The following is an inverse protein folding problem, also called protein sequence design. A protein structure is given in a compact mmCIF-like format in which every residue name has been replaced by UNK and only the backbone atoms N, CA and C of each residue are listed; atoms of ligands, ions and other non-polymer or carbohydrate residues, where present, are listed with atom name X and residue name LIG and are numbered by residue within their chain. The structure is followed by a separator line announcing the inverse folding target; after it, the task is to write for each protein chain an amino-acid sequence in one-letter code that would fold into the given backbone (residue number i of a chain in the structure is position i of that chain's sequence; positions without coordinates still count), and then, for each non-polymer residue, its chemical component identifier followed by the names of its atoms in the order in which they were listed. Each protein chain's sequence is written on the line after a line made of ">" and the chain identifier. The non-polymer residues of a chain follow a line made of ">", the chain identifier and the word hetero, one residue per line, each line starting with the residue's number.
data_IF_902916184451
#
_entry.id   IF_902916184451
#
_cell.length_a   1.000
_cell.length_b   1.000
_cell.length_c   1.000
_cell.angle_alpha   90.00
_cell.angle_beta   90.00
_cell.angle_gamma   90.00
#
_symmetry.space_group_name_H-M   'P 1'
#
loop_
_entity.id
_entity.type
_entity.pdbx_description
1 polymer ?
#
# COMPACT_ATOMS: atom_id res chain seq x y z
N UNK A 1 6.74 -12.43 -12.79
CA UNK A 1 7.15 -12.25 -11.31
C UNK A 1 5.88 -12.62 -11.10
N UNK A 2 5.57 -13.44 -9.99
CA UNK A 2 4.19 -13.80 -9.32
C UNK A 2 4.35 -13.41 -7.75
N UNK A 3 2.48 -13.28 -7.25
CA UNK A 3 2.93 -12.95 -5.98
C UNK A 3 3.66 -13.47 -4.89
N UNK A 4 4.03 -14.76 -5.18
CA UNK A 4 4.60 -15.13 -4.44
C UNK A 4 6.42 -14.66 -3.69
N UNK A 5 6.31 -14.00 -5.08
CA UNK A 5 8.28 -13.28 -4.66
C UNK A 5 7.96 -11.99 -4.05
N UNK A 6 7.00 -11.53 -4.27
CA UNK A 6 6.81 -10.09 -3.06
C UNK A 6 6.65 -10.67 -1.41
N UNK A 7 5.72 -11.93 -1.04
CA UNK A 7 5.40 -12.20 -0.11
C UNK A 7 6.08 -12.46 0.86
N UNK A 8 7.47 -12.37 0.58
CA UNK A 8 8.25 -12.93 1.95
C UNK A 8 9.61 -11.81 2.12
N UNK A 9 9.10 -10.72 1.88
CA UNK A 9 9.96 -9.43 1.34
C UNK A 9 9.78 -8.86 2.69
N UNK A 10 10.78 -8.76 3.72
CA UNK A 10 10.69 -7.73 4.91
C UNK A 10 11.12 -6.15 4.68
N UNK A 11 10.54 -5.35 5.51
CA UNK A 11 11.15 -4.16 5.49
C UNK A 11 11.25 -3.34 6.67
N UNK A 12 12.77 -3.19 7.23
CA UNK A 12 12.87 -2.01 7.93
C UNK A 12 12.29 -0.88 8.56
N UNK A 13 11.49 -0.37 7.51
CA UNK A 13 10.53 0.94 7.34
C UNK A 13 9.60 0.66 6.47
N UNK A 14 8.31 1.57 6.89
CA UNK A 14 7.46 1.57 6.65
C UNK A 14 7.65 2.56 4.81
N UNK A 15 8.25 3.60 5.06
CA UNK A 15 8.82 4.31 3.95
C UNK A 15 9.63 3.01 3.18
N UNK A 16 10.37 2.24 3.18
CA UNK A 16 10.97 1.39 2.76
C UNK A 16 10.02 0.50 1.87
N UNK A 17 9.18 -0.14 2.46
CA UNK A 17 8.08 -1.09 1.80
C UNK A 17 7.14 0.14 1.01
N UNK A 18 6.96 1.33 1.16
CA UNK A 18 6.42 2.16 -0.04
C UNK A 18 7.10 2.48 -1.23
N UNK A 19 8.26 2.63 -0.94
CA UNK A 19 9.41 3.20 -2.12
C UNK A 19 9.37 2.10 -3.13
N UNK A 20 9.77 0.66 -2.77
CA UNK A 20 9.14 -1.14 -3.14
C UNK A 20 8.29 -0.76 -3.65
N UNK A 21 6.45 -0.86 -3.05
CA UNK A 21 5.73 -0.86 -4.24
C UNK A 21 5.46 0.38 -4.94
N UNK A 22 5.76 1.28 -4.47
CA UNK A 22 5.66 2.32 -5.82
C UNK A 22 6.43 1.74 -7.02
N UNK A 23 7.92 1.40 -6.98
CA UNK A 23 8.22 1.05 -8.22
C UNK A 23 7.21 0.00 -8.68
N UNK A 24 7.49 -1.03 -7.91
CA UNK A 24 6.28 -2.50 -8.58
C UNK A 24 5.25 -1.73 -9.17
N UNK A 25 4.58 -0.98 -9.07
CA UNK A 25 3.34 -0.28 -9.35
C UNK A 25 3.92 0.67 -10.60
N UNK A 26 4.77 1.36 -10.77
CA UNK A 26 5.47 1.91 -12.13
C UNK A 26 5.88 1.02 -12.94
N UNK A 27 6.50 -0.19 -12.43
CA UNK A 27 7.05 -1.02 -13.22
C UNK A 27 5.70 -1.32 -14.13
N UNK A 28 4.13 -2.00 -13.42
CA UNK A 28 3.31 -2.51 -13.95
C UNK A 28 2.57 -1.70 -14.65
N UNK A 29 3.11 -0.04 -14.49
CA UNK A 29 1.73 0.61 -15.40
C UNK A 29 0.75 1.08 -14.60
N UNK A 30 1.18 1.64 -13.30
CA UNK A 30 -0.54 2.06 -12.11
C UNK A 30 1.00 3.09 -11.14
N UNK A 31 -0.15 3.61 -10.09
CA UNK A 31 0.30 4.37 -9.29
C UNK A 31 -0.54 3.63 -7.76
N UNK A 32 0.27 3.77 -6.79
CA UNK A 32 0.19 3.41 -5.35
C UNK A 32 -0.70 4.40 -4.92
N UNK A 33 -2.18 4.16 -3.99
CA UNK A 33 -2.98 4.84 -2.96
C UNK A 33 -2.83 4.68 -1.39
N UNK A 34 -2.28 5.53 -0.90
CA UNK A 34 -2.70 5.37 0.64
C UNK A 34 -4.01 5.16 1.00
N UNK A 35 -4.23 4.27 1.63
CA UNK A 35 -5.10 4.03 1.95
C UNK A 35 -5.17 3.59 3.61
N UNK A 36 -5.56 2.74 4.13
CA UNK A 36 -5.80 2.48 5.97
C UNK A 36 -4.22 2.84 6.32
N UNK A 37 -4.35 3.54 7.42
CA UNK A 37 -3.10 2.99 8.26
C UNK A 37 -3.72 2.89 9.80
N UNK A 38 -2.79 1.58 10.18
CA UNK A 38 -3.49 0.97 11.58
C UNK A 38 -1.92 1.22 12.53
N UNK A 39 -2.81 2.07 13.60
CA UNK A 39 -2.07 2.34 14.78
C UNK A 39 -2.06 1.49 15.98
N UNK A 40 -1.58 1.35 16.75
CA UNK A 40 -1.55 1.09 18.29
C UNK A 40 -2.23 2.53 19.27
N UNK A 41 -2.80 1.76 20.32
CA UNK A 41 -3.29 2.94 21.11
C UNK A 41 -2.21 4.24 21.36
N UNK A 42 -0.95 3.28 21.54
CA UNK A 42 0.47 4.46 21.63
C UNK A 42 0.54 4.94 20.63
N UNK A 43 0.42 5.13 19.38
CA UNK A 43 0.69 5.58 18.27
C UNK A 43 1.57 5.12 17.28
N UNK A 44 2.03 3.82 17.78
CA UNK A 44 2.95 2.60 16.98
C UNK A 44 2.14 2.44 15.45
N UNK A 45 2.64 1.92 14.72
CA UNK A 45 2.29 1.71 13.45
C UNK A 45 2.11 0.44 13.03
N UNK A 46 1.03 -0.30 13.34
CA UNK A 46 0.99 -1.81 13.29
C UNK A 46 0.27 -2.25 11.80
N UNK A 47 0.22 -1.29 11.48
CA UNK A 47 -0.28 -2.07 9.43
C UNK A 47 -0.73 -0.88 8.80
N UNK A 48 -0.06 -0.77 7.19
CA UNK A 48 -0.27 -0.15 6.25
C UNK A 48 -0.50 -0.92 5.14
N UNK A 49 -1.47 -0.27 4.45
CA UNK A 49 -2.48 -0.59 3.51
C UNK A 49 -2.13 0.43 2.54
N UNK A 50 -1.53 0.00 1.35
CA UNK A 50 -1.58 0.65 0.22
C UNK A 50 -2.52 0.17 -1.04
N UNK A 51 -3.37 0.15 -1.86
CA UNK A 51 -4.00 0.47 -2.86
C UNK A 51 -3.66 0.63 -4.53
N UNK A 52 -4.40 -0.32 -5.58
CA UNK A 52 -4.02 0.31 -6.52
C UNK A 52 -4.66 1.89 -7.23
N UNK A 53 -4.45 2.47 -7.90
CA UNK A 53 -4.85 3.98 -8.33
C UNK A 53 -5.80 3.30 -9.79
N UNK A 54 -5.87 2.63 -10.06
CA UNK A 54 -6.80 1.83 -11.12
C UNK A 54 -7.94 1.07 -10.44
N UNK A 55 -7.95 0.62 -9.96
CA UNK A 55 -9.01 0.17 -8.86
C UNK A 55 -9.42 0.44 -7.78
N UNK A 56 -10.89 -0.04 -6.87
CA UNK A 56 -10.91 0.35 -5.85
C UNK A 56 -11.65 1.93 -5.63
N UNK A 57 -12.64 2.17 -6.22
CA UNK A 57 -13.80 3.10 -6.09
C UNK A 57 -14.19 3.19 -4.60
N UNK A 58 -14.04 4.53 -4.14
CA UNK A 58 -14.60 4.97 -2.55
C UNK A 58 -15.86 4.96 -3.02
N UNK A 59 -16.37 4.00 -2.04
CA UNK A 59 -18.36 4.05 -2.25
C UNK A 59 -18.95 5.60 -2.34
N UNK A 60 -19.80 5.48 -2.95
CA UNK A 60 -20.30 6.48 -3.09
C UNK A 60 -20.84 7.85 -2.20
N UNK A 61 -20.85 7.30 -0.87
CA UNK A 61 -20.80 8.44 0.25
C UNK A 61 -19.61 8.88 0.58
N UNK A 62 -18.47 8.36 0.12
CA UNK A 62 -17.07 9.69 -0.11
C UNK A 62 -17.11 10.17 -1.44
N UNK A 63 -17.44 10.11 -2.79
CA UNK A 63 -17.78 10.70 -3.72
C UNK A 63 -18.69 11.54 -4.41
N UNK A 64 -18.22 13.03 -3.95
CA UNK A 64 -18.95 13.89 -4.16
C UNK A 64 -19.39 14.33 -5.67
#
# INVERSE_FOLDING_TARGET
>A
MSIADFAEREFAKVEEAERFYCNYALAIGFSIRRSRLRRSKGGVVMGRQWVCSKEGSRSKKWTK
#
